data_IF_661272181883
#
_entry.id   IF_661272181883
#
_cell.length_a   1.000
_cell.length_b   1.000
_cell.length_c   1.000
_cell.angle_alpha   90.00
_cell.angle_beta   90.00
_cell.angle_gamma   90.00
#
_symmetry.space_group_name_H-M   'P 1'
#
loop_
_entity.id
_entity.type
_entity.pdbx_description
1 polymer ?
#
# COMPACT_ATOMS: atom_id res chain seq x y z
N UNK A 1 -7.92 5.99 10.26
CA UNK A 1 -8.58 4.78 10.16
C UNK A 1 -10.06 5.55 10.71
N UNK A 2 -10.43 5.28 11.98
CA UNK A 2 -11.63 5.41 12.00
C UNK A 2 -12.58 6.27 11.71
N UNK A 3 -12.32 7.71 11.03
CA UNK A 3 -13.02 8.43 10.11
C UNK A 3 -13.84 7.66 8.89
N UNK A 4 -12.83 6.65 8.34
CA UNK A 4 -13.00 6.39 6.91
C UNK A 4 -13.86 4.66 7.22
N UNK A 5 -13.29 4.47 8.37
CA UNK A 5 -13.98 2.62 8.98
C UNK A 5 -14.39 2.82 10.42
N UNK A 6 -15.60 3.01 10.41
CA UNK A 6 -15.77 3.82 12.21
C UNK A 6 -16.16 3.05 13.20
N UNK A 7 -16.19 1.73 12.64
CA UNK A 7 -16.19 0.59 13.89
C UNK A 7 -14.70 -0.60 13.80
N UNK A 8 -13.60 0.35 13.22
CA UNK A 8 -12.47 -0.21 12.85
C UNK A 8 -11.58 -0.46 14.72
N UNK A 9 -11.67 -1.75 14.70
CA UNK A 9 -11.00 -1.78 16.20
C UNK A 9 -9.43 -1.43 15.99
N UNK A 10 -9.05 -0.55 16.46
CA UNK A 10 -7.59 -0.04 16.21
C UNK A 10 -7.20 0.51 17.40
N UNK A 11 -5.33 0.31 17.50
CA UNK A 11 -4.55 0.98 18.40
C UNK A 11 -3.66 1.16 17.81
N UNK A 12 -3.04 2.34 17.29
CA UNK A 12 -1.59 2.70 16.97
C UNK A 12 -0.71 3.25 18.07
N UNK A 13 0.38 2.73 17.94
CA UNK A 13 1.34 3.75 18.29
C UNK A 13 2.20 4.55 17.64
N UNK A 14 3.31 5.62 18.06
CA UNK A 14 4.26 6.09 16.45
C UNK A 14 5.60 6.17 17.07
N UNK A 15 6.79 6.05 16.54
CA UNK A 15 8.08 6.71 17.07
C UNK A 15 8.63 7.08 15.98
N UNK A 16 9.16 7.59 16.04
CA UNK A 16 10.24 8.72 14.59
C UNK A 16 11.80 8.79 14.82
N UNK A 17 11.91 7.87 13.81
CA UNK A 17 13.37 7.76 13.62
C UNK A 17 14.33 8.91 12.51
N UNK A 18 15.60 8.83 12.89
CA UNK A 18 16.40 9.47 11.57
C UNK A 18 16.40 9.31 10.30
N UNK A 19 14.95 9.17 9.26
CA UNK A 19 14.54 8.40 8.23
C UNK A 19 14.09 9.39 7.47
N UNK A 20 14.15 9.56 5.75
CA UNK A 20 13.67 10.79 5.20
C UNK A 20 13.12 10.78 3.98
N UNK A 21 13.14 9.32 3.46
CA UNK A 21 12.58 8.57 2.28
C UNK A 21 11.30 7.98 2.43
N UNK A 22 10.90 7.24 3.39
CA UNK A 22 9.41 7.11 3.88
C UNK A 22 9.00 6.32 5.30
N UNK A 23 7.81 6.04 5.72
CA UNK A 23 7.13 5.62 6.79
C UNK A 23 7.47 4.13 6.31
N UNK A 24 7.46 3.42 7.98
CA UNK A 24 7.38 1.85 7.91
C UNK A 24 6.61 1.65 8.85
N UNK A 25 5.53 0.38 8.64
CA UNK A 25 4.69 -0.07 9.57
C UNK A 25 4.89 -1.61 9.55
N UNK A 26 4.55 -1.68 10.77
CA UNK A 26 4.25 -2.94 11.79
C UNK A 26 3.11 -3.34 11.98
N UNK A 27 2.43 -4.05 11.36
CA UNK A 27 0.79 -4.74 12.12
C UNK A 27 0.48 -5.93 11.81
N UNK A 28 -0.30 -5.97 13.22
CA UNK A 28 -1.03 -6.95 13.83
C UNK A 28 -2.12 -7.06 13.45
N UNK A 29 -3.24 -8.27 12.70
CA UNK A 29 -4.49 -8.17 12.20
C UNK A 29 -5.04 -9.58 13.04
N UNK A 30 -5.64 -9.24 14.27
CA UNK A 30 -6.93 -10.51 14.07
C UNK A 30 -7.70 -10.35 13.67
N UNK A 31 -8.41 -11.73 13.05
CA UNK A 31 -9.08 -12.34 12.06
C UNK A 31 -10.39 -13.02 12.99
N UNK A 32 -11.12 -12.83 12.14
CA UNK A 32 -12.68 -14.22 13.03
C UNK A 32 -11.93 -15.47 12.60
N UNK A 33 -10.69 -15.91 12.01
CA UNK A 33 -9.64 -17.14 11.86
C UNK A 33 -10.02 -17.70 10.54
N UNK A 34 -9.39 -18.69 10.48
CA UNK A 34 -9.69 -19.67 9.38
C UNK A 34 -9.38 -18.89 7.60
N UNK A 35 -8.26 -17.75 8.24
CA UNK A 35 -7.38 -16.85 7.02
C UNK A 35 -5.88 -17.40 6.78
N UNK A 36 -6.02 -18.11 5.98
CA UNK A 36 -4.45 -18.50 4.86
C UNK A 36 -3.47 -17.30 5.12
N UNK A 37 -1.95 -17.72 4.55
CA UNK A 37 -0.84 -16.81 3.81
C UNK A 37 -1.36 -17.18 2.54
N UNK A 38 -1.44 -17.67 1.78
CA UNK A 38 -2.84 -17.73 0.60
C UNK A 38 -3.38 -16.73 0.18
N UNK A 39 -4.43 -16.94 1.22
CA UNK A 39 -5.53 -16.20 1.31
C UNK A 39 -5.57 -14.71 1.31
N UNK A 40 -4.46 -14.08 1.83
CA UNK A 40 -4.35 -12.76 2.52
C UNK A 40 -3.12 -12.32 1.47
N UNK A 41 -2.30 -13.07 0.73
CA UNK A 41 -1.56 -13.02 -0.64
C UNK A 41 -2.54 -12.50 -1.60
N UNK A 42 -3.02 -13.69 -2.23
CA UNK A 42 -4.45 -13.22 -3.16
C UNK A 42 -5.42 -11.78 -2.99
N UNK A 43 -5.73 -11.75 -1.99
CA UNK A 43 -6.28 -10.76 -1.98
C UNK A 43 -5.27 -9.38 -1.88
N UNK A 44 -4.16 -9.21 -1.66
CA UNK A 44 -3.54 -7.76 -1.79
C UNK A 44 -2.98 -7.82 -3.52
N UNK A 45 -3.12 -8.83 -4.12
CA UNK A 45 -2.78 -9.62 -5.49
C UNK A 45 -3.88 -8.81 -6.33
N UNK A 46 -5.15 -8.53 -5.72
CA UNK A 46 -6.44 -7.85 -6.06
C UNK A 46 -6.71 -6.65 -5.96
N UNK A 47 -5.91 -6.20 -4.63
CA UNK A 47 -6.15 -4.86 -4.23
C UNK A 47 -5.08 -3.46 -4.73
N UNK A 48 -6.44 -3.08 -5.25
CA UNK A 48 -5.20 -1.57 -6.48
C UNK A 48 -4.72 -0.86 -5.39
N UNK A 49 -3.67 -0.12 -6.00
CA UNK A 49 -2.65 0.98 -5.34
C UNK A 49 -2.30 0.14 -4.27
N UNK A 50 -1.91 -1.32 -4.05
CA UNK A 50 -1.11 -2.48 -3.21
C UNK A 50 -0.11 -3.09 -4.14
N UNK A 51 0.96 -3.20 -3.71
CA UNK A 51 2.35 -4.25 -4.61
C UNK A 51 2.91 -4.99 -3.33
N UNK A 52 3.03 -6.01 -3.27
CA UNK A 52 3.76 -7.35 -2.86
C UNK A 52 5.20 -6.97 -3.67
N UNK A 53 5.57 -7.03 -2.42
CA UNK A 53 7.61 -6.75 -2.52
C UNK A 53 7.93 -7.76 -1.68
N UNK A 54 9.42 -8.75 -2.68
CA UNK A 54 9.86 -9.64 -2.40
C UNK A 54 11.67 -8.99 -2.25
N UNK A 55 11.86 -9.65 -0.40
CA UNK A 55 13.33 -9.14 -0.62
C UNK A 55 14.37 -9.66 -1.41
N UNK A 56 13.85 -11.06 -2.27
CA UNK A 56 15.07 -12.06 -3.14
C UNK A 56 15.26 -11.10 -4.49
N UNK A 57 14.14 -9.81 -4.93
CA UNK A 57 14.28 -8.95 -5.85
C UNK A 57 15.54 -8.08 -5.73
N UNK A 58 16.19 -8.23 -4.30
CA UNK A 58 16.62 -6.62 -3.84
C UNK A 58 16.76 -6.04 -3.55
N UNK A 59 15.48 -5.50 -3.09
CA UNK A 59 14.61 -4.79 -2.50
C UNK A 59 14.59 -5.47 -0.88
N UNK A 60 15.72 -5.47 -0.35
CA UNK A 60 15.93 -5.52 1.09
C UNK A 60 15.69 -4.07 1.94
N UNK A 61 15.51 -3.10 2.17
CA UNK A 61 14.54 -2.06 2.37
C UNK A 61 14.28 -0.99 2.17
N UNK A 62 14.00 -0.19 2.54
CA UNK A 62 12.60 1.35 2.06
C UNK A 62 13.63 1.99 1.07
N UNK A 63 14.60 2.26 1.32
CA UNK A 63 15.22 2.93 0.12
C UNK A 63 16.01 2.54 -1.45
N UNK A 64 16.26 0.97 -1.71
CA UNK A 64 15.75 -0.28 -2.59
C UNK A 64 14.46 0.00 -3.06
N UNK A 65 13.77 0.11 -2.42
CA UNK A 65 12.05 0.34 -3.16
C UNK A 65 11.77 1.83 -3.96
N UNK A 66 12.70 2.53 -2.95
CA UNK A 66 12.46 4.09 -3.92
C UNK A 66 13.56 4.30 -5.06
N UNK A 67 14.62 3.69 -4.47
CA UNK A 67 15.21 3.58 -5.84
C UNK A 67 15.15 2.81 -7.16
N UNK A 68 14.15 1.61 -6.78
CA UNK A 68 13.42 1.04 -8.11
C UNK A 68 12.39 2.44 -8.90
N UNK A 69 11.68 3.13 -7.81
CA UNK A 69 10.97 4.29 -8.11
C UNK A 69 12.26 4.85 -9.11
N UNK A 70 13.03 5.34 -8.85
CA UNK A 70 14.04 6.06 -9.52
C UNK A 70 14.31 5.70 -10.88
N UNK A 71 14.69 4.29 -11.45
CA UNK A 71 15.10 3.15 -12.34
C UNK A 71 13.68 3.44 -12.94
N UNK A 72 12.73 2.72 -12.78
CA UNK A 72 11.55 3.08 -13.35
C UNK A 72 11.08 4.72 -14.16
N UNK A 73 11.87 5.51 -13.58
CA UNK A 73 11.79 6.56 -14.16
C UNK A 73 10.11 7.45 -13.55
N UNK A 74 9.58 7.32 -12.64
CA UNK A 74 9.00 7.95 -11.92
C UNK A 74 9.08 9.02 -11.56
N UNK A 75 8.26 10.31 -11.99
CA UNK A 75 8.26 11.32 -11.79
C UNK A 75 8.68 11.70 -9.99
N UNK A 76 10.07 12.28 -9.53
CA UNK A 76 10.33 12.31 -8.10
C UNK A 76 10.46 11.29 -7.58
N UNK A 77 10.80 9.69 -7.97
CA UNK A 77 10.88 8.12 -7.13
C UNK A 77 9.43 8.24 -6.61
N UNK A 78 8.35 8.48 -7.48
CA UNK A 78 6.69 8.53 -6.42
C UNK A 78 6.58 7.15 -6.33
N UNK A 79 6.08 6.57 -5.62
CA UNK A 79 5.84 5.54 -5.09
C UNK A 79 4.18 5.46 -4.80
N UNK A 80 3.52 5.95 -5.53
CA UNK A 80 2.14 5.40 -5.54
C UNK A 80 0.99 4.63 -5.00
N UNK A 81 1.75 3.58 -4.33
CA UNK A 81 1.51 2.16 -3.83
C UNK A 81 1.69 2.11 -2.56
N UNK A 82 0.88 1.29 -1.92
CA UNK A 82 1.82 0.58 -0.42
C UNK A 82 2.59 -0.64 -1.04
N UNK A 83 3.87 -0.37 -0.20
CA UNK A 83 4.92 -1.56 -0.20
C UNK A 83 4.39 -2.62 0.64
N UNK A 84 4.11 -4.06 0.66
CA UNK A 84 3.93 -5.19 1.45
C UNK A 84 4.86 -5.80 1.34
N UNK A 85 5.97 -6.65 1.74
CA UNK A 85 6.77 -7.19 2.23
C UNK A 85 6.13 -8.65 2.03
N UNK A 86 5.82 -9.24 0.96
CA UNK A 86 4.81 -10.67 0.89
C UNK A 86 5.94 -12.02 1.15
N UNK A 87 7.01 -11.93 1.42
CA UNK A 87 8.13 -12.82 1.74
C UNK A 87 8.50 -12.75 3.41
N UNK A 88 7.61 -11.46 3.94
CA UNK A 88 8.27 -11.33 5.75
C UNK A 88 6.88 -11.58 5.59
N UNK A 89 5.01 -11.65 5.08
CA UNK A 89 4.35 -11.84 5.53
C UNK A 89 3.74 -13.43 6.34
N UNK A 90 3.28 -12.92 7.27
CA UNK A 90 3.02 -14.50 7.69
C UNK A 90 1.47 -14.78 8.41
N UNK A 91 1.19 -15.41 9.12
CA UNK A 91 -0.37 -15.67 9.91
C UNK A 91 0.12 -17.07 10.32
N UNK A 92 -0.37 -16.53 11.92
CA UNK A 92 -0.05 -17.56 13.01
C UNK A 92 -1.63 -17.43 13.84
N UNK A 93 -2.24 -18.41 13.85
CA UNK A 93 -3.36 -18.77 14.40
C UNK A 93 -4.93 -17.86 13.42
N UNK A 94 -4.79 -17.08 14.13
CA UNK A 94 -6.02 -15.90 13.94
C UNK A 94 -5.40 -14.69 13.41
N UNK A 95 -3.92 -14.69 13.64
CA UNK A 95 -3.54 -13.48 13.45
C UNK A 95 -2.43 -13.08 12.29
N UNK A 96 -2.45 -11.92 11.60
CA UNK A 96 -1.82 -11.80 10.44
C UNK A 96 -0.98 -10.76 11.04
N UNK A 97 0.63 -10.76 10.44
CA UNK A 97 1.81 -9.92 10.51
C UNK A 97 2.05 -9.29 9.36
N UNK A 98 2.05 -7.57 9.19
CA UNK A 98 2.22 -7.62 8.10
C UNK A 98 3.48 -6.16 8.42
N UNK A 99 4.77 -6.70 6.96
CA UNK A 99 5.37 -4.85 7.28
C UNK A 99 5.40 -4.73 5.76
N UNK A 100 5.06 -3.19 5.90
CA UNK A 100 4.69 -2.34 4.97
C UNK A 100 5.18 -1.13 4.38
N UNK A 101 5.77 -0.03 3.41
CA UNK A 101 6.31 1.19 3.14
C UNK A 101 5.39 1.97 2.63
N UNK A 102 5.21 2.78 3.31
CA UNK A 102 3.83 4.06 2.55
C UNK A 102 5.29 5.18 2.39
N UNK A 103 5.06 5.49 1.22
CA UNK A 103 5.59 6.85 0.81
C UNK A 103 5.17 8.12 0.99
N UNK A 104 5.56 8.76 2.22
CA UNK A 104 4.46 9.70 2.25
C UNK A 104 4.77 10.59 1.38
N UNK A 105 5.30 11.20 0.85
CA UNK A 105 5.59 12.43 -0.01
C UNK A 105 4.31 12.03 -1.33
N UNK A 106 3.59 10.50 -2.31
CA UNK A 106 3.17 10.28 -3.38
C UNK A 106 1.75 9.91 -2.49
N UNK A 107 1.82 8.97 -1.44
CA UNK A 107 0.48 7.84 -1.40
C UNK A 107 -0.84 8.64 -1.60
N UNK A 108 -0.99 9.93 -1.23
CA UNK A 108 -2.63 10.31 -1.21
C UNK A 108 -2.45 11.54 -1.84
N UNK A 109 -1.88 11.28 -3.50
CA UNK A 109 -1.61 11.63 -4.59
C UNK A 109 -2.94 11.33 -5.52
N UNK A 110 -3.01 9.86 -5.74
CA UNK A 110 -4.36 9.59 -6.53
C UNK A 110 -5.54 9.56 -5.67
N UNK A 111 -5.52 9.28 -4.50
CA UNK A 111 -6.80 9.72 -3.36
C UNK A 111 -7.12 11.53 -3.53
N UNK A 112 -6.38 12.34 -3.89
CA UNK A 112 -6.82 13.59 -4.47
C UNK A 112 -7.25 14.04 -5.67
N UNK A 113 -7.28 13.06 -6.36
CA UNK A 113 -7.39 12.84 -7.53
C UNK A 113 -8.95 12.39 -7.88
N UNK A 114 -9.21 10.99 -6.97
CA UNK A 114 -10.66 10.33 -6.97
C UNK A 114 -11.69 11.23 -5.70
N UNK A 115 -10.96 11.64 -4.87
CA UNK A 115 -12.04 12.58 -3.82
C UNK A 115 -12.34 13.80 -5.11
N UNK A 116 -11.49 14.93 -5.60
CA UNK A 116 -12.29 15.35 -6.60
C UNK A 116 -13.62 14.78 -7.38
N UNK A 117 -13.03 13.87 -8.37
CA UNK A 117 -14.42 13.28 -9.06
C UNK A 117 -15.74 12.98 -7.66
N UNK A 118 -15.39 12.36 -7.26
CA UNK A 118 -16.29 12.19 -5.87
C UNK A 118 -17.33 12.98 -5.89
N UNK A 119 -16.42 14.37 -5.29
CA UNK A 119 -17.10 15.49 -4.46
C UNK A 119 -17.70 16.20 -5.78
N UNK A 120 -17.40 16.56 -7.19
CA UNK A 120 -18.11 17.39 -8.25
C UNK A 120 -18.74 16.19 -8.68
N UNK A 121 -19.30 14.81 -8.48
CA UNK A 121 -19.82 14.13 -9.27
C UNK A 121 -20.13 13.78 -10.51
N UNK A 122 -18.54 13.86 -11.48
CA UNK A 122 -18.13 14.05 -12.60
C UNK A 122 -18.16 12.40 -12.47
N UNK A 123 -17.58 11.57 -11.53
CA UNK A 123 -17.43 10.16 -12.25
C UNK A 123 -18.10 9.58 -10.76
N UNK A 124 -19.19 8.68 -11.00
CA UNK A 124 -19.84 7.92 -9.70
C UNK A 124 -19.20 6.87 -9.35
N UNK A 125 -18.67 6.12 -10.61
CA UNK A 125 -18.34 4.57 -10.25
C UNK A 125 -17.10 5.01 -9.99
N UNK A 126 -16.97 4.54 -8.61
CA UNK A 126 -15.31 4.42 -7.64
C UNK A 126 -14.44 3.27 -8.45
N UNK A 127 -14.79 2.35 -9.19
CA UNK A 127 -14.12 2.06 -10.07
C UNK A 127 -13.14 2.30 -11.39
N UNK A 128 -13.94 3.17 -11.95
CA UNK A 128 -13.83 3.74 -13.27
C UNK A 128 -12.99 4.95 -12.71
N UNK A 129 -13.32 5.75 -11.42
CA UNK A 129 -12.32 6.83 -10.91
C UNK A 129 -11.24 6.38 -10.57
N UNK A 130 -10.97 5.26 -10.08
CA UNK A 130 -9.71 5.11 -9.50
C UNK A 130 -8.45 4.20 -10.97
N UNK A 131 -9.67 3.58 -11.98
CA UNK A 131 -8.70 3.12 -13.06
C UNK A 131 -8.12 4.27 -13.67
N UNK A 132 -9.09 4.83 -14.37
CA UNK A 132 -8.86 6.41 -14.65
C UNK A 132 -7.39 7.26 -14.03
N UNK A 133 -7.30 7.26 -12.39
CA UNK A 133 -5.97 7.90 -11.98
C UNK A 133 -5.34 6.89 -12.16
N UNK A 134 -5.27 5.45 -11.91
CA UNK A 134 -4.07 4.68 -11.54
C UNK A 134 -3.47 4.49 -12.94
N UNK A 135 -3.98 4.51 -14.17
CA UNK A 135 -4.11 4.46 -15.69
C UNK A 135 -3.11 5.89 -15.82
N UNK A 136 -3.59 6.91 -15.84
CA UNK A 136 -2.78 8.68 -16.09
C UNK A 136 -1.60 8.36 -14.95
N UNK A 137 -1.10 8.06 -13.78
CA UNK A 137 0.34 7.91 -13.43
C UNK A 137 1.00 6.74 -13.36
N UNK A 138 0.34 5.92 -13.79
CA UNK A 138 1.34 4.81 -14.52
C UNK A 138 1.15 3.61 -13.25
N UNK A 139 0.16 3.65 -12.00
CA UNK A 139 0.24 2.73 -11.10
C UNK A 139 0.64 0.87 -11.89
N UNK A 140 0.93 0.35 -10.89
CA UNK A 140 1.26 -1.09 -11.24
C UNK A 140 0.90 -2.06 -10.32
N UNK A 141 0.29 -2.83 -10.41
CA UNK A 141 -0.16 -4.11 -9.47
C UNK A 141 1.22 -4.60 -9.38
N UNK A 142 2.36 -4.81 -10.04
CA UNK A 142 3.66 -5.64 -9.88
C UNK A 142 4.64 -4.79 -10.45
N UNK A 143 5.78 -4.82 -9.93
CA UNK A 143 7.01 -4.09 -10.61
C UNK A 143 8.32 -5.36 -11.22
N UNK A 144 7.88 -6.67 -11.01
CA UNK A 144 8.33 -8.10 -11.84
C UNK A 144 7.46 -8.53 -12.49
#
# INVERSE_FOLDING_TARGET
>A
AQKVIPDLNIVTIAAKGPYNLSHMHFAMVETYGGVTKEDVIKTFEETPRLVLINAADGIEALNSLIELMRDMGRPRADLWEVGVWGDILDVHGDEIYLVYQVHNEAIVVPENVDAVRALTEIEPDVRKSMEKTDKALGIKKQFF
#
